data_IF_916211133458
#
_entry.id   IF_916211133458
#
_cell.length_a   1.000
_cell.length_b   1.000
_cell.length_c   1.000
_cell.angle_alpha   90.00
_cell.angle_beta   90.00
_cell.angle_gamma   90.00
#
_symmetry.space_group_name_H-M   'P 1'
#
loop_
_entity.id
_entity.type
_entity.pdbx_description
1 polymer ?
#
# COMPACT_ATOMS: atom_id res chain seq x y z
N UNK A 1 -5.78 -22.24 14.51
CA UNK A 1 -5.64 -20.86 14.83
C UNK A 1 -6.09 -19.73 14.34
N UNK A 2 -7.06 -19.64 15.31
CA UNK A 2 -8.00 -18.39 14.89
C UNK A 2 -7.25 -16.98 15.31
N UNK A 3 -7.38 -16.06 14.26
CA UNK A 3 -6.69 -14.92 14.21
C UNK A 3 -7.16 -13.86 14.96
N UNK A 4 -6.56 -13.86 16.01
CA UNK A 4 -6.49 -12.69 17.23
C UNK A 4 -6.53 -10.75 16.76
N UNK A 5 -7.20 -11.10 15.91
CA UNK A 5 -7.12 -9.40 15.06
C UNK A 5 -5.39 -8.76 14.90
N UNK A 6 -5.74 -7.60 14.75
CA UNK A 6 -4.50 -6.72 14.44
C UNK A 6 -4.40 -6.03 15.81
N UNK A 7 -5.17 -5.84 16.77
CA UNK A 7 -5.39 -5.28 18.18
C UNK A 7 -5.14 -3.70 17.77
N UNK A 8 -5.27 -3.01 16.87
CA UNK A 8 -5.08 -1.80 16.67
C UNK A 8 -6.24 -0.80 16.93
N UNK A 9 -6.18 0.33 17.79
CA UNK A 9 -6.92 0.84 18.44
C UNK A 9 -8.10 1.59 18.01
N UNK A 10 -7.86 2.25 16.45
CA UNK A 10 -8.92 2.36 15.95
C UNK A 10 -10.00 1.60 15.75
N UNK A 11 -11.26 2.08 16.53
CA UNK A 11 -12.70 1.14 15.84
C UNK A 11 -13.53 1.55 14.19
N UNK A 12 -12.41 2.80 13.84
CA UNK A 12 -13.59 2.81 12.70
C UNK A 12 -13.16 2.30 11.29
N UNK A 13 -11.93 1.29 11.35
CA UNK A 13 -11.41 0.46 10.04
C UNK A 13 -11.54 -0.97 11.10
N UNK A 14 -12.25 -1.99 10.70
CA UNK A 14 -12.25 -3.18 11.45
C UNK A 14 -11.00 -4.14 10.43
N UNK A 15 -10.91 -5.20 11.79
CA UNK A 15 -9.68 -6.10 10.82
C UNK A 15 -9.85 -6.85 9.71
N UNK A 16 -11.18 -7.09 9.41
CA UNK A 16 -11.27 -8.13 8.34
C UNK A 16 -11.25 -6.61 7.28
N UNK A 17 -11.17 -5.29 7.34
CA UNK A 17 -10.62 -4.23 6.25
C UNK A 17 -8.82 -4.53 6.21
N UNK A 18 -8.29 -4.44 7.59
CA UNK A 18 -6.99 -4.65 7.56
C UNK A 18 -6.45 -5.16 6.55
N UNK A 19 -7.13 -6.45 6.85
CA UNK A 19 -6.50 -7.79 6.38
C UNK A 19 -6.85 -7.87 5.23
N UNK A 20 -7.74 -7.50 4.47
CA UNK A 20 -8.13 -7.40 3.05
C UNK A 20 -7.21 -6.66 2.39
N UNK A 21 -6.79 -5.33 2.62
CA UNK A 21 -5.84 -4.49 2.22
C UNK A 21 -3.97 -5.12 2.31
N UNK A 22 -4.13 -5.42 3.01
CA UNK A 22 -2.48 -6.15 3.43
C UNK A 22 -2.42 -7.44 2.62
N UNK A 23 -3.55 -8.66 2.15
CA UNK A 23 -3.74 -8.88 1.34
C UNK A 23 -3.75 -8.64 0.15
N UNK A 24 -4.49 -8.05 0.10
CA UNK A 24 -4.41 -7.19 -1.69
C UNK A 24 -3.06 -6.84 -1.98
N UNK A 25 -2.12 -5.96 -0.95
CA UNK A 25 -0.76 -5.56 -1.49
C UNK A 25 0.09 -6.97 -1.79
N UNK A 26 0.17 -7.82 -0.88
CA UNK A 26 0.97 -8.92 -0.92
C UNK A 26 0.49 -9.53 -1.72
N UNK A 27 -0.40 -9.41 -2.65
CA UNK A 27 -0.90 -10.14 -3.56
C UNK A 27 0.00 -9.61 -5.08
N UNK A 28 0.09 -8.58 -4.72
CA UNK A 28 0.34 -7.61 -6.01
C UNK A 28 2.49 -8.05 -5.92
N UNK A 29 2.71 -7.51 -4.83
CA UNK A 29 4.32 -8.17 -4.17
C UNK A 29 4.71 -9.30 -4.36
N UNK A 30 3.28 -10.74 -4.79
CA UNK A 30 3.83 -11.74 -4.81
C UNK A 30 4.05 -11.87 -6.57
N UNK A 31 2.90 -11.27 -7.31
CA UNK A 31 2.90 -11.78 -8.54
C UNK A 31 4.33 -10.91 -9.24
N UNK A 32 4.50 -9.52 -8.64
CA UNK A 32 5.95 -9.00 -9.48
C UNK A 32 6.89 -10.01 -8.73
N UNK A 33 7.13 -10.57 -7.58
CA UNK A 33 8.56 -11.31 -7.50
C UNK A 33 8.21 -12.76 -8.26
N UNK A 34 7.36 -13.10 -8.81
CA UNK A 34 7.33 -14.07 -9.65
C UNK A 34 7.59 -14.28 -10.93
N UNK A 35 7.47 -12.19 -11.58
CA UNK A 35 7.62 -12.57 -12.46
C UNK A 35 6.17 -12.52 -13.73
N UNK A 36 5.66 -12.51 -13.16
CA UNK A 36 3.99 -12.69 -13.40
C UNK A 36 2.97 -11.66 -13.72
N UNK A 37 3.72 -10.06 -13.37
CA UNK A 37 3.37 -9.26 -13.45
C UNK A 37 3.09 -8.42 -15.00
N UNK A 38 2.57 -7.90 -15.39
CA UNK A 38 2.72 -7.63 -16.87
C UNK A 38 2.99 -6.43 -16.77
N UNK A 39 3.55 -5.21 -17.47
CA UNK A 39 3.99 -4.22 -17.26
C UNK A 39 3.24 -3.35 -19.09
N UNK A 40 4.41 -2.38 -18.94
CA UNK A 40 4.11 -1.57 -20.68
C UNK A 40 4.09 -2.53 -21.30
N UNK A 41 3.21 -2.62 -22.60
CA UNK A 41 3.09 -3.74 -24.14
C UNK A 41 3.21 -4.68 -23.81
N UNK A 42 2.41 -5.18 -22.54
CA UNK A 42 2.41 -6.59 -21.93
C UNK A 42 3.59 -7.56 -21.53
N UNK A 43 4.75 -6.42 -21.53
CA UNK A 43 6.20 -6.86 -21.04
C UNK A 43 5.82 -7.31 -19.49
N UNK A 44 6.37 -8.67 -19.30
CA UNK A 44 6.52 -9.18 -18.05
C UNK A 44 7.74 -8.16 -17.16
N UNK A 45 7.32 -8.23 -15.98
CA UNK A 45 8.16 -7.26 -15.45
C UNK A 45 9.32 -8.21 -14.92
N UNK A 46 10.25 -7.80 -14.07
CA UNK A 46 11.51 -8.80 -13.65
C UNK A 46 11.00 -9.26 -12.67
N UNK A 47 12.03 -10.61 -12.02
CA UNK A 47 11.42 -11.40 -10.79
C UNK A 47 11.89 -10.70 -9.81
N UNK A 48 11.53 -10.88 -8.37
CA UNK A 48 12.19 -10.11 -7.21
C UNK A 48 12.70 -11.07 -6.51
N UNK A 49 14.08 -11.64 -5.98
CA UNK A 49 14.54 -12.88 -5.30
C UNK A 49 14.14 -12.51 -3.87
N UNK A 50 14.01 -11.41 -3.31
CA UNK A 50 14.11 -11.34 -1.89
C UNK A 50 12.60 -10.25 -1.79
N UNK A 51 11.47 -10.09 -1.71
CA UNK A 51 10.58 -9.65 -1.67
C UNK A 51 10.08 -9.67 -0.58
N UNK A 52 10.01 -9.06 0.23
CA UNK A 52 9.44 -9.01 1.61
C UNK A 52 7.95 -9.39 1.57
N UNK A 53 6.96 -10.12 2.33
CA UNK A 53 5.80 -9.92 2.97
C UNK A 53 5.59 -8.65 3.98
N UNK A 54 4.35 -7.91 3.48
CA UNK A 54 4.32 -6.80 4.63
C UNK A 54 3.58 -7.07 5.79
N UNK A 55 3.63 -6.56 6.94
CA UNK A 55 2.90 -6.84 8.10
C UNK A 55 2.19 -5.51 8.04
N UNK A 56 1.02 -5.49 9.22
CA UNK A 56 0.07 -4.50 9.36
C UNK A 56 0.75 -4.08 10.53
N UNK A 57 1.03 -2.59 10.66
CA UNK A 57 1.49 -2.00 12.06
C UNK A 57 0.42 -0.63 12.50
N UNK A 58 -0.14 -0.93 13.43
CA UNK A 58 -1.19 0.09 14.41
C UNK A 58 -1.09 1.63 14.38
N UNK A 59 0.57 1.68 14.35
CA UNK A 59 1.06 3.15 14.68
C UNK A 59 1.34 3.79 13.35
N UNK A 60 1.62 3.44 12.50
CA UNK A 60 1.29 3.63 11.18
C UNK A 60 -0.09 3.89 10.33
N UNK A 61 -0.63 3.33 10.99
CA UNK A 61 -2.23 3.18 10.67
C UNK A 61 -2.73 5.11 11.20
N UNK A 62 -2.48 4.77 12.84
CA UNK A 62 -2.78 6.16 13.56
C UNK A 62 -2.72 6.98 12.92
N UNK A 63 -0.85 7.61 11.84
CA UNK A 63 -0.59 8.54 11.40
C UNK A 63 -1.14 8.21 10.30
N UNK A 64 -1.19 7.25 9.69
CA UNK A 64 -1.87 7.38 8.21
C UNK A 64 -3.59 7.92 8.57
N UNK A 65 -4.37 7.63 9.30
CA UNK A 65 -5.67 8.33 9.93
C UNK A 65 -5.34 9.78 10.00
N UNK A 66 -4.13 10.40 10.96
CA UNK A 66 -3.91 11.27 11.33
C UNK A 66 -4.02 12.63 9.60
N UNK A 67 -3.28 11.47 9.03
CA UNK A 67 -2.67 12.74 7.75
C UNK A 67 -3.59 12.83 6.60
N UNK A 68 -4.50 11.56 7.14
CA UNK A 68 -6.27 11.60 5.89
C UNK A 68 -7.26 12.44 6.52
N UNK A 69 -7.30 13.00 7.76
CA UNK A 69 -8.00 13.94 8.57
C UNK A 69 -8.87 14.67 7.47
N UNK A 70 -9.89 15.19 7.46
CA UNK A 70 -10.63 16.04 6.59
C UNK A 70 -10.07 15.83 4.85
N UNK A 71 -9.81 14.84 4.82
CA UNK A 71 -9.27 14.59 3.34
C UNK A 71 -8.52 15.48 2.42
N UNK A 72 -7.73 16.10 2.63
CA UNK A 72 -6.69 16.92 2.35
C UNK A 72 -5.96 16.35 1.19
N UNK A 73 -6.08 17.25 0.33
CA UNK A 73 -5.48 17.37 -1.65
C UNK A 73 -3.88 16.79 -1.18
N UNK A 74 -3.69 17.15 -0.25
CA UNK A 74 -1.85 17.13 -0.03
C UNK A 74 -1.49 16.87 1.97
N UNK A 75 -1.65 15.12 2.29
CA UNK A 75 -1.57 14.68 3.27
C UNK A 75 0.19 15.42 3.78
N UNK A 76 0.31 15.93 4.94
CA UNK A 76 0.94 16.06 5.37
C UNK A 76 1.79 14.99 6.34
N UNK A 77 2.43 14.46 6.03
CA UNK A 77 3.14 12.98 6.71
C UNK A 77 3.92 13.32 7.63
N UNK A 78 3.58 12.50 9.22
CA UNK A 78 4.50 12.55 10.81
C UNK A 78 6.00 12.19 10.30
N UNK A 79 6.99 12.92 10.97
CA UNK A 79 8.09 12.56 10.38
C UNK A 79 8.17 11.37 11.84
N UNK A 80 9.06 10.44 11.51
CA UNK A 80 9.08 9.20 13.01
C UNK A 80 10.44 9.80 13.78
N UNK A 81 9.85 10.52 14.92
CA UNK A 81 11.11 11.08 15.98
C UNK A 81 12.11 10.07 15.72
N UNK A 82 13.34 10.82 15.87
CA UNK A 82 14.97 9.61 15.77
C UNK A 82 15.08 9.06 15.06
N UNK A 83 14.71 8.77 13.57
CA UNK A 83 15.40 8.14 12.81
C UNK A 83 15.19 9.11 11.40
N UNK A 84 16.72 9.46 10.55
CA UNK A 84 16.65 9.87 9.30
C UNK A 84 15.82 9.04 8.25
N UNK A 85 15.04 8.26 8.61
CA UNK A 85 14.12 7.44 7.73
C UNK A 85 12.64 8.47 7.50
N UNK A 86 12.16 8.72 6.09
CA UNK A 86 11.24 9.40 5.54
C UNK A 86 10.86 7.82 5.00
N UNK A 87 9.23 8.11 5.80
CA UNK A 87 7.80 6.80 5.26
C UNK A 87 7.78 6.74 4.18
N UNK A 88 7.66 6.38 2.68
CA UNK A 88 7.00 6.56 1.64
C UNK A 88 5.50 5.99 2.20
N UNK A 89 5.01 6.90 0.79
CA UNK A 89 3.44 6.89 1.03
C UNK A 89 2.81 6.77 -0.60
N UNK A 90 1.55 6.12 -0.66
CA UNK A 90 0.64 6.36 -1.61
C UNK A 90 -0.57 6.88 -1.04
N UNK A 91 -1.52 7.67 -2.09
CA UNK A 91 -2.71 8.12 -1.96
C UNK A 91 -3.59 7.52 -2.85
N UNK A 92 -4.70 6.83 -2.83
CA UNK A 92 -5.84 6.71 -3.18
C UNK A 92 -6.95 7.73 -2.76
N UNK A 93 -7.29 8.27 -3.56
CA UNK A 93 -8.41 9.16 -3.07
C UNK A 93 -10.12 8.80 -3.94
N UNK A 94 -11.45 8.96 -3.81
CA UNK A 94 -12.01 8.87 -4.52
C UNK A 94 -13.58 9.01 -4.08
N UNK A 95 -14.58 9.25 -4.70
CA UNK A 95 -15.71 9.58 -4.40
C UNK A 95 -16.32 8.41 -4.22
N UNK A 96 -16.58 8.81 -2.29
CA UNK A 96 -17.70 7.20 -2.41
C UNK A 96 -18.81 7.67 -1.76
N UNK A 97 -20.21 7.46 -2.70
CA UNK A 97 -21.59 7.71 -2.17
C UNK A 97 -21.19 7.64 -0.69
N UNK A 98 -22.63 8.83 0.01
CA UNK A 98 -22.99 9.01 1.62
C UNK A 98 -23.32 7.48 2.37
N UNK A 99 -24.15 6.95 1.23
CA UNK A 99 -24.66 5.58 1.90
C UNK A 99 -24.43 4.15 1.37
N UNK A 100 -22.72 4.08 0.86
CA UNK A 100 -21.91 3.36 0.27
C UNK A 100 -21.76 2.50 1.80
N UNK A 101 -22.54 1.42 2.02
CA UNK A 101 -21.48 0.58 3.06
C UNK A 101 -20.69 -0.14 2.75
N UNK A 102 -20.05 -0.48 1.67
CA UNK A 102 -18.90 -1.10 0.83
C UNK A 102 -17.53 -0.11 0.96
N UNK A 103 -17.40 0.28 2.10
CA UNK A 103 -16.15 1.08 2.15
C UNK A 103 -14.76 0.17 1.45
N UNK A 104 -14.55 -1.07 1.79
CA UNK A 104 -13.25 -2.29 1.82
C UNK A 104 -13.65 -2.05 0.56
N UNK A 105 -14.54 -2.31 -0.22
CA UNK A 105 -14.64 -2.58 -1.66
C UNK A 105 -13.99 -1.97 -2.60
N UNK A 106 -14.57 -0.27 -1.95
CA UNK A 106 -14.05 0.95 -2.95
C UNK A 106 -12.66 1.23 -2.46
N UNK A 107 -12.01 0.51 -1.38
CA UNK A 107 -10.65 0.86 -0.86
C UNK A 107 -9.85 0.40 -1.77
N UNK A 108 -9.81 -1.03 -1.82
CA UNK A 108 -9.43 -2.27 -2.79
C UNK A 108 -9.79 -1.76 -3.96
N UNK A 109 -10.84 -1.53 -4.34
CA UNK A 109 -10.76 -1.01 -5.90
C UNK A 109 -9.93 0.33 -6.55
N UNK A 110 -10.03 1.25 -5.73
CA UNK A 110 -9.33 2.41 -5.78
C UNK A 110 -7.69 1.93 -5.71
N UNK A 111 -7.38 0.99 -4.92
CA UNK A 111 -5.99 0.81 -4.90
C UNK A 111 -5.67 -0.37 -5.95
N UNK A 112 -6.63 -1.19 -6.55
CA UNK A 112 -6.24 -2.23 -7.43
C UNK A 112 -5.87 -1.28 -8.85
N UNK A 113 -6.67 0.15 -8.80
CA UNK A 113 -7.20 0.87 -10.11
C UNK A 113 -5.27 1.38 -10.15
N UNK A 114 -4.59 2.02 -9.10
CA UNK A 114 -3.91 2.98 -8.87
C UNK A 114 -2.76 1.80 -9.25
N UNK A 115 -2.59 0.74 -8.97
CA UNK A 115 -1.98 -0.34 -9.29
C UNK A 115 -1.47 -0.43 -10.62
N UNK A 116 -2.96 -0.96 -11.32
CA UNK A 116 -2.38 -1.39 -12.76
C UNK A 116 -2.27 0.23 -13.29
N UNK A 117 -2.36 1.03 -13.01
CA UNK A 117 -2.08 2.24 -13.81
C UNK A 117 -0.46 2.25 -13.83
N UNK A 118 -0.05 2.37 -12.86
CA UNK A 118 1.13 2.04 -12.40
C UNK A 118 2.35 1.10 -13.01
N UNK A 119 1.70 0.01 -12.58
CA UNK A 119 2.22 -1.21 -13.77
C UNK A 119 2.28 -1.32 -15.17
N UNK A 120 0.96 -0.56 -15.69
CA UNK A 120 0.84 -0.37 -17.14
C UNK A 120 2.28 0.98 -17.61
N UNK A 121 2.58 2.19 -16.92
CA UNK A 121 3.88 2.94 -17.21
C UNK A 121 5.44 2.10 -16.88
N UNK A 122 5.30 0.90 -16.29
CA UNK A 122 6.78 0.12 -15.94
C UNK A 122 7.21 -0.19 -17.81
N UNK A 123 8.63 -0.26 -18.10
CA UNK A 123 8.75 -0.93 -19.02
C UNK A 123 9.62 -2.10 -18.65
N UNK A 124 10.09 -2.59 -19.67
CA UNK A 124 11.02 -4.09 -19.23
C UNK A 124 12.12 -3.49 -18.57
N UNK A 125 12.48 -4.04 -17.20
CA UNK A 125 13.47 -3.91 -16.72
C UNK A 125 14.37 -2.97 -15.95
N UNK A 126 13.74 -1.60 -16.51
CA UNK A 126 13.75 -0.13 -16.08
C UNK A 126 12.35 0.55 -14.33
N UNK A 127 13.24 0.73 -14.06
CA UNK A 127 12.12 1.33 -12.39
C UNK A 127 11.41 2.67 -13.54
N UNK A 128 10.67 2.81 -13.54
CA UNK A 128 10.33 4.04 -13.99
C UNK A 128 10.34 5.40 -12.44
N UNK A 129 11.48 6.02 -12.80
CA UNK A 129 11.95 7.20 -12.35
C UNK A 129 10.51 7.94 -11.76
N UNK A 130 9.78 8.47 -10.88
CA UNK A 130 8.35 9.01 -10.30
C UNK A 130 7.44 8.30 -10.56
N UNK A 131 7.72 7.11 -10.52
CA UNK A 131 6.02 6.12 -10.24
C UNK A 131 6.06 5.65 -8.84
N UNK A 132 5.64 6.71 -8.19
CA UNK A 132 5.97 6.46 -6.36
C UNK A 132 4.69 5.32 -6.34
N UNK A 133 3.67 5.01 -7.08
CA UNK A 133 2.72 3.74 -6.50
C UNK A 133 3.25 2.82 -6.70
N UNK A 134 3.90 2.01 -7.90
CA UNK A 134 4.19 1.16 -8.47
C UNK A 134 5.96 0.59 -7.31
N UNK A 135 6.68 2.23 -7.48
CA UNK A 135 8.06 1.94 -6.18
C UNK A 135 7.95 1.71 -5.02
N UNK A 136 6.27 2.54 -4.06
CA UNK A 136 6.71 2.19 -2.81
C UNK A 136 5.66 1.13 -2.33
N UNK A 137 4.64 0.25 -3.52
CA UNK A 137 4.11 -1.05 -3.29
C UNK A 137 5.05 -1.97 -3.53
N UNK A 138 6.20 -2.25 -4.06
CA UNK A 138 7.09 -2.99 -4.97
C UNK A 138 8.74 -2.93 -3.87
N UNK A 139 8.80 -2.22 -2.73
CA UNK A 139 9.82 -1.67 -2.36
C UNK A 139 10.03 -2.78 -1.59
N UNK A 140 11.84 -3.18 -1.41
CA UNK A 140 12.42 -4.19 -1.17
C UNK A 140 13.42 -4.21 0.09
N UNK A 141 13.91 -2.75 0.11
CA UNK A 141 14.80 -2.64 0.76
C UNK A 141 15.00 -1.44 2.12
N UNK A 142 13.40 -1.43 2.65
CA UNK A 142 13.35 -0.44 3.69
C UNK A 142 12.58 -1.79 4.90
N UNK A 143 13.19 -2.41 5.75
CA UNK A 143 12.79 -3.20 6.78
C UNK A 143 13.92 -3.01 7.66
N UNK A 144 13.87 -1.89 8.62
CA UNK A 144 14.49 -1.69 9.40
C UNK A 144 14.04 -3.00 10.64
N UNK A 145 14.93 -3.55 11.13
CA UNK A 145 14.54 -4.77 12.06
C UNK A 145 13.78 -6.13 11.61
N UNK A 146 13.53 -6.35 10.56
CA UNK A 146 12.29 -7.15 10.17
C UNK A 146 10.91 -6.86 9.83
N UNK A 147 10.45 -5.51 10.18
CA UNK A 147 9.33 -4.71 9.64
C UNK A 147 9.40 -4.29 8.56
N UNK A 148 9.58 -4.84 6.99
CA UNK A 148 8.93 -4.09 6.14
C UNK A 148 6.93 -3.23 5.98
N UNK A 149 7.58 -1.83 5.81
CA UNK A 149 6.12 -0.84 6.25
C UNK A 149 6.00 0.19 5.12
N UNK A 150 5.10 -0.29 4.33
CA UNK A 150 4.62 0.32 3.03
C UNK A 150 3.22 0.76 4.16
N UNK A 151 3.17 2.41 3.70
CA UNK A 151 1.84 3.15 3.75
C UNK A 151 0.94 3.07 3.19
N UNK A 152 -0.25 3.31 3.12
CA UNK A 152 -1.38 2.84 2.30
C UNK A 152 -2.49 4.09 3.05
N UNK A 153 -2.54 5.37 2.31
CA UNK A 153 -3.54 6.15 2.53
C UNK A 153 -4.77 6.26 1.55
N UNK A 154 -5.61 5.62 2.01
CA UNK A 154 -7.31 5.44 1.34
C UNK A 154 -7.82 6.94 1.67
N UNK A 155 -8.23 7.38 1.17
CA UNK A 155 -9.06 8.38 1.16
C UNK A 155 -10.23 8.53 0.65
#
# INVERSE_FOLDING_TARGET
YTFLGFKCHDSLISDQWRKGILELVNGFRRTVAKGQQLGKDDAKLPTAQYMNQLTWDCNIEAEAKAAAKNCPSSPTLPTFQASTYKLGYITATGTVKANSCDASKTAKNLLTEKWKKAVAGQPNNTVVKNEKVFSQSTYQRQCLSGRCQTFYLLQ
#
